data_IF_140593499979
#
_entry.id   IF_140593499979
#
_cell.length_a   1.000
_cell.length_b   1.000
_cell.length_c   1.000
_cell.angle_alpha   90.00
_cell.angle_beta   90.00
_cell.angle_gamma   90.00
#
_symmetry.space_group_name_H-M   'P 1'
#
loop_
_entity.id
_entity.type
_entity.pdbx_description
1 polymer ?
#
# COMPACT_ATOMS: atom_id res chain seq x y z
N UNK A 1 -2.02 -25.47 13.42
CA UNK A 1 -1.66 -24.11 13.09
C UNK A 1 0.23 -24.28 12.39
N UNK A 2 -0.54 -23.95 11.06
CA UNK A 2 0.54 -23.44 10.23
C UNK A 2 0.80 -22.43 9.71
N UNK A 3 2.53 -21.94 10.28
CA UNK A 3 2.42 -20.52 10.11
C UNK A 3 3.15 -20.46 8.43
N UNK A 4 3.69 -19.66 7.58
CA UNK A 4 4.39 -19.00 6.99
C UNK A 4 5.25 -17.74 7.27
N UNK A 5 6.43 -17.38 7.38
CA UNK A 5 6.88 -16.42 7.93
C UNK A 5 7.68 -15.41 7.10
N UNK A 6 7.21 -14.22 6.87
CA UNK A 6 8.06 -12.97 6.00
C UNK A 6 9.64 -12.81 6.58
N UNK A 7 10.29 -12.72 5.90
CA UNK A 7 11.39 -12.15 6.25
C UNK A 7 12.43 -13.03 6.64
N UNK A 8 13.56 -13.28 5.52
CA UNK A 8 14.91 -13.73 5.86
C UNK A 8 15.36 -13.29 6.94
N UNK A 9 16.12 -14.52 8.28
CA UNK A 9 17.05 -13.53 8.53
C UNK A 9 18.08 -12.96 8.28
N UNK A 10 17.67 -11.85 7.69
CA UNK A 10 18.78 -10.59 7.19
C UNK A 10 19.09 -9.62 8.78
N UNK A 11 20.15 -8.84 7.98
CA UNK A 11 20.60 -7.77 9.09
C UNK A 11 19.75 -6.69 8.74
N UNK A 12 19.68 -6.18 9.97
CA UNK A 12 18.87 -4.56 9.69
C UNK A 12 19.59 -3.62 8.63
N UNK A 13 20.38 -3.61 8.04
CA UNK A 13 21.53 -2.90 6.91
C UNK A 13 20.87 -3.31 5.42
N UNK A 14 20.30 -4.76 5.54
CA UNK A 14 20.13 -5.43 4.20
C UNK A 14 18.85 -5.52 4.13
N UNK A 15 17.69 -5.31 5.12
CA UNK A 15 16.60 -5.85 5.71
C UNK A 15 16.44 -4.82 6.72
N UNK A 16 16.10 -3.22 6.57
CA UNK A 16 15.70 -2.74 7.06
C UNK A 16 14.53 -2.29 7.76
N UNK A 17 13.41 -2.59 7.36
CA UNK A 17 11.83 -3.35 7.83
C UNK A 17 11.79 -4.93 8.09
N UNK A 18 12.13 -6.10 7.12
CA UNK A 18 11.79 -7.08 7.85
C UNK A 18 12.09 -7.68 8.99
N UNK A 19 13.38 -6.99 9.14
CA UNK A 19 14.62 -7.51 10.15
C UNK A 19 14.24 -6.94 11.61
N UNK A 20 13.05 -6.06 11.21
CA UNK A 20 12.34 -5.73 12.99
C UNK A 20 11.23 -5.99 12.98
N UNK A 21 9.96 -6.29 11.75
CA UNK A 21 8.96 -5.99 11.78
C UNK A 21 8.58 -7.59 10.77
N UNK A 22 8.86 -8.42 11.10
CA UNK A 22 8.34 -9.97 10.78
C UNK A 22 6.54 -9.72 10.73
N UNK A 23 5.98 -10.02 9.57
CA UNK A 23 4.43 -10.64 9.44
C UNK A 23 4.77 -11.65 9.51
N UNK A 24 3.54 -12.66 9.56
CA UNK A 24 3.09 -13.83 9.65
C UNK A 24 1.73 -14.30 9.79
N UNK A 25 1.96 -14.87 8.37
CA UNK A 25 0.51 -15.79 8.35
C UNK A 25 0.09 -17.21 8.45
N UNK A 26 -1.19 -17.56 8.51
CA UNK A 26 -1.20 -18.83 8.86
C UNK A 26 -2.19 -19.69 8.69
N UNK A 27 -1.98 -20.89 8.47
CA UNK A 27 -3.15 -21.38 7.89
C UNK A 27 -4.12 -21.87 9.46
N UNK A 28 -5.03 -21.64 10.00
CA UNK A 28 -5.26 -22.32 11.22
C UNK A 28 -6.85 -23.44 10.80
N UNK A 29 -6.37 -24.54 11.57
CA UNK A 29 -7.52 -25.25 11.76
C UNK A 29 -7.73 -25.97 13.03
N UNK A 30 -9.20 -25.77 12.86
CA UNK A 30 -10.20 -26.14 14.45
C UNK A 30 -10.38 -28.05 14.01
N UNK A 31 -9.93 -28.75 15.11
CA UNK A 31 -10.26 -30.07 14.79
C UNK A 31 -10.70 -29.95 16.66
N UNK A 32 -11.76 -30.57 16.39
CA UNK A 32 -13.02 -31.05 18.19
C UNK A 32 -12.50 -29.45 18.81
N UNK A 33 -12.41 -28.65 18.46
CA UNK A 33 -11.77 -27.43 19.43
C UNK A 33 -13.37 -26.90 19.84
N UNK A 34 -13.83 -27.02 21.27
CA UNK A 34 -14.93 -26.15 22.01
C UNK A 34 -14.82 -25.10 22.12
N UNK A 35 -16.23 -24.10 21.26
CA UNK A 35 -16.23 -22.90 21.28
C UNK A 35 -17.41 -22.35 22.43
N UNK A 36 -17.08 -21.69 23.20
CA UNK A 36 -17.86 -21.16 24.87
C UNK A 36 -19.63 -20.72 24.30
N UNK A 37 -20.64 -20.93 24.48
CA UNK A 37 -21.82 -19.80 23.69
C UNK A 37 -21.81 -18.07 23.96
N UNK A 38 -20.75 -17.79 24.72
CA UNK A 38 -20.21 -16.45 24.60
C UNK A 38 -19.34 -15.87 23.34
N UNK A 39 -18.61 -17.03 22.47
CA UNK A 39 -18.12 -16.55 21.18
C UNK A 39 -18.93 -17.02 19.89
N UNK A 40 -19.88 -17.08 20.19
CA UNK A 40 -20.92 -17.37 19.37
C UNK A 40 -22.05 -16.07 19.05
N UNK A 41 -21.89 -15.24 17.92
CA UNK A 41 -22.21 -14.32 17.20
C UNK A 41 -23.33 -14.50 16.58
N UNK A 42 -23.20 -15.69 15.83
CA UNK A 42 -24.25 -16.24 14.73
C UNK A 42 -24.25 -17.61 14.31
N UNK A 43 -25.61 -18.41 15.13
CA UNK A 43 -25.33 -19.81 14.60
C UNK A 43 -26.94 -20.07 13.81
N UNK A 44 -26.84 -20.00 12.50
CA UNK A 44 -27.91 -20.20 12.07
C UNK A 44 -28.85 -18.83 11.61
N UNK A 45 -28.67 -17.66 12.09
CA UNK A 45 -29.24 -16.43 11.48
C UNK A 45 -28.60 -16.23 10.40
N UNK A 46 -28.88 -17.09 9.45
CA UNK A 46 -28.35 -16.42 7.91
C UNK A 46 -29.18 -15.07 6.76
N UNK A 47 -30.14 -14.54 7.55
CA UNK A 47 -30.64 -13.07 7.01
C UNK A 47 -29.36 -11.72 7.96
N UNK A 48 -29.13 -11.93 8.81
CA UNK A 48 -27.66 -11.17 9.65
C UNK A 48 -26.13 -11.43 8.97
N UNK A 49 -25.69 -12.61 7.69
CA UNK A 49 -24.77 -13.32 7.78
C UNK A 49 -24.44 -11.88 6.75
N UNK A 50 -25.29 -11.07 5.73
CA UNK A 50 -25.21 -10.38 4.65
C UNK A 50 -24.60 -8.93 5.42
N UNK A 51 -25.67 -8.61 6.18
CA UNK A 51 -25.14 -7.22 7.04
C UNK A 51 -24.08 -7.01 7.97
N UNK A 52 -23.82 -8.22 8.44
CA UNK A 52 -22.21 -8.17 9.43
C UNK A 52 -21.39 -8.13 8.33
N UNK A 53 -21.21 -9.36 7.05
CA UNK A 53 -20.15 -9.25 6.36
C UNK A 53 -19.81 -7.11 5.55
N UNK A 54 -21.17 -7.12 5.02
CA UNK A 54 -20.91 -5.73 4.90
C UNK A 54 -20.64 -4.23 5.71
N UNK A 55 -21.10 -4.59 7.38
CA UNK A 55 -20.64 -3.94 8.10
C UNK A 55 -18.74 -4.29 8.65
N UNK A 56 -18.49 -4.68 8.25
CA UNK A 56 -16.99 -5.70 8.73
C UNK A 56 -16.41 -4.90 7.31
N UNK A 57 -17.50 -5.09 5.96
CA UNK A 57 -16.01 -4.63 4.98
C UNK A 57 -15.50 -3.20 5.25
N UNK A 58 -16.77 -2.35 5.12
CA UNK A 58 -16.95 -0.91 5.25
C UNK A 58 -15.51 -0.39 6.04
N UNK A 59 -15.44 -0.67 7.25
CA UNK A 59 -14.62 -0.61 8.27
C UNK A 59 -13.03 -0.98 8.30
N UNK A 60 -13.27 -2.12 7.72
CA UNK A 60 -11.88 -3.32 7.05
C UNK A 60 -11.21 -2.29 5.87
N UNK A 61 -11.94 -2.08 4.97
CA UNK A 61 -11.52 -0.90 4.19
C UNK A 61 -10.96 0.24 3.96
N UNK A 62 -11.46 0.90 5.25
CA UNK A 62 -11.64 2.33 5.24
C UNK A 62 -9.54 1.90 6.05
N UNK A 63 -9.76 1.15 7.24
CA UNK A 63 -8.59 0.41 8.00
C UNK A 63 -7.67 0.25 6.87
N UNK A 64 -7.79 -0.36 6.30
CA UNK A 64 -6.89 -0.90 5.04
C UNK A 64 -5.87 0.27 4.01
N UNK A 65 -6.65 1.51 3.82
CA UNK A 65 -5.97 2.09 3.37
C UNK A 65 -5.45 3.12 3.79
N UNK A 66 -6.26 3.63 5.26
CA UNK A 66 -5.22 4.34 6.42
C UNK A 66 -3.65 3.79 6.44
N UNK A 67 -4.00 2.62 7.12
CA UNK A 67 -2.55 2.00 7.27
C UNK A 67 -1.39 1.73 6.29
N UNK A 68 -2.04 2.13 5.23
CA UNK A 68 -1.14 2.29 3.70
C UNK A 68 -0.55 3.10 3.57
N UNK A 69 -1.40 4.02 3.61
CA UNK A 69 -0.75 6.05 4.10
C UNK A 69 1.04 6.15 4.06
N UNK A 70 0.93 5.61 5.15
CA UNK A 70 2.65 5.78 5.59
C UNK A 70 3.66 5.33 4.30
N UNK A 71 3.10 3.92 3.59
CA UNK A 71 3.95 2.85 3.24
C UNK A 71 4.28 3.69 1.66
N UNK A 72 2.73 4.63 1.21
CA UNK A 72 3.11 5.52 0.00
C UNK A 72 3.71 6.91 -0.01
N UNK A 73 4.09 7.15 1.54
CA UNK A 73 5.19 8.53 1.98
C UNK A 73 6.22 8.09 1.79
N UNK A 74 6.36 6.82 2.04
CA UNK A 74 8.02 6.15 1.68
C UNK A 74 8.65 5.77 0.11
N UNK A 75 7.58 5.25 -0.36
CA UNK A 75 7.41 5.63 -1.68
C UNK A 75 8.68 6.90 -2.12
N UNK A 76 7.03 8.25 -1.97
CA UNK A 76 7.88 9.32 -2.33
C UNK A 76 9.46 10.02 -1.86
N UNK A 77 9.60 9.56 -0.29
CA UNK A 77 10.72 9.82 0.66
C UNK A 77 11.82 9.42 -0.12
N UNK A 78 12.09 7.68 -0.23
CA UNK A 78 12.88 7.18 -0.60
C UNK A 78 13.58 7.46 -2.16
N UNK A 79 12.15 7.50 -2.88
CA UNK A 79 12.69 7.94 -4.47
C UNK A 79 12.99 9.33 -4.59
N UNK A 80 12.62 10.56 -4.18
CA UNK A 80 13.22 11.98 -3.77
C UNK A 80 14.78 11.95 -3.34
N UNK A 81 15.00 11.45 -2.49
CA UNK A 81 16.35 10.94 -1.66
C UNK A 81 17.39 10.13 -2.58
N UNK A 82 16.74 9.20 -3.21
CA UNK A 82 17.63 8.56 -3.95
C UNK A 82 18.16 9.07 -5.42
N UNK A 83 16.68 9.75 -5.90
CA UNK A 83 17.06 11.35 -6.68
C UNK A 83 17.84 12.09 -6.66
N UNK A 84 18.17 12.54 -5.12
CA UNK A 84 18.97 13.45 -5.12
C UNK A 84 20.46 12.86 -4.58
N UNK A 85 20.40 12.08 -3.97
CA UNK A 85 22.28 11.41 -3.96
C UNK A 85 22.59 10.80 -5.59
N UNK A 86 22.13 10.30 -6.37
CA UNK A 86 22.16 10.06 -7.91
C UNK A 86 22.30 11.56 -8.77
N UNK A 87 22.19 12.15 -7.58
CA UNK A 87 22.35 14.43 -8.54
C UNK A 87 21.35 13.98 -9.75
N UNK A 88 20.39 13.02 -9.81
CA UNK A 88 19.35 13.40 -10.97
C UNK A 88 18.21 14.10 -10.88
N UNK A 89 18.16 14.80 -9.69
CA UNK A 89 17.02 15.34 -8.83
C UNK A 89 16.10 16.37 -10.07
N UNK A 90 17.14 17.06 -10.79
CA UNK A 90 16.52 18.10 -12.26
C UNK A 90 16.17 17.21 -13.33
N UNK A 91 16.29 16.07 -13.61
CA UNK A 91 16.22 15.41 -14.55
C UNK A 91 14.27 15.33 -14.94
N UNK A 92 13.99 15.37 -16.04
CA UNK A 92 12.43 15.70 -16.42
C UNK A 92 11.94 14.74 -16.12
N UNK A 93 12.14 13.06 -16.59
CA UNK A 93 11.92 12.01 -16.58
C UNK A 93 11.84 11.54 -14.89
N UNK A 94 12.15 12.60 -14.26
CA UNK A 94 12.67 11.40 -12.73
C UNK A 94 11.60 12.82 -11.93
N UNK A 95 11.44 14.31 -12.55
CA UNK A 95 10.59 15.03 -11.89
C UNK A 95 9.35 14.47 -12.30
N UNK A 96 9.00 13.92 -13.65
CA UNK A 96 7.62 13.24 -14.13
C UNK A 96 6.97 11.83 -12.94
N UNK A 97 8.12 11.14 -12.73
CA UNK A 97 7.71 9.80 -11.55
C UNK A 97 7.39 10.64 -10.06
N UNK A 98 8.01 11.42 -9.83
CA UNK A 98 7.72 11.96 -8.47
C UNK A 98 6.85 12.82 -8.71
N UNK A 99 6.16 13.69 -9.19
CA UNK A 99 5.08 14.25 -9.33
C UNK A 99 3.85 13.22 -8.91
N UNK A 100 3.89 11.76 -9.88
CA UNK A 100 3.01 10.87 -9.75
C UNK A 100 2.79 10.01 -8.81
N UNK A 101 3.94 9.89 -8.17
CA UNK A 101 4.11 9.21 -6.69
C UNK A 101 3.50 9.87 -5.81
N UNK A 102 3.71 11.45 -5.96
CA UNK A 102 3.48 12.40 -5.11
C UNK A 102 1.69 12.26 -5.45
N UNK A 103 1.25 12.43 -6.55
CA UNK A 103 -0.11 12.13 -6.65
C UNK A 103 -1.07 10.92 -6.40
N UNK A 104 -0.39 10.09 -6.20
CA UNK A 104 -0.61 8.44 -5.83
C UNK A 104 -1.30 9.24 -4.40
N UNK A 105 -0.12 9.21 -3.54
CA UNK A 105 0.30 9.22 -2.58
C UNK A 105 -1.32 10.55 -1.71
N UNK A 106 -1.49 11.31 -2.02
CA UNK A 106 -2.20 12.80 -2.04
C UNK A 106 -3.52 12.11 -2.34
N UNK A 107 -4.01 11.02 -3.58
CA UNK A 107 -4.68 10.97 -4.03
C UNK A 107 -5.89 10.01 -2.63
N UNK A 108 -4.89 9.15 -2.51
CA UNK A 108 -4.97 8.42 -1.29
C UNK A 108 -5.40 8.75 -0.41
N UNK A 109 -4.58 9.92 0.50
CA UNK A 109 -4.78 10.21 1.49
C UNK A 109 -6.16 11.30 1.59
N UNK A 110 -6.42 12.26 0.33
CA UNK A 110 -7.69 12.83 0.33
C UNK A 110 -8.86 12.03 0.42
N UNK A 111 -9.26 11.15 -0.31
CA UNK A 111 -10.28 10.28 -0.55
C UNK A 111 -10.48 9.66 1.16
N UNK A 112 -8.79 9.14 1.78
CA UNK A 112 -9.24 8.73 2.86
C UNK A 112 -9.74 9.06 3.85
N UNK A 113 -9.45 10.59 3.76
CA UNK A 113 -9.25 11.95 4.93
C UNK A 113 -11.41 12.07 4.51
N UNK A 114 -11.77 12.34 3.36
CA UNK A 114 -13.04 12.80 2.96
C UNK A 114 -13.89 11.71 3.24
N UNK A 115 -13.43 10.46 3.52
CA UNK A 115 -14.44 9.29 3.73
C UNK A 115 -14.77 9.74 5.18
N UNK A 116 -13.40 10.19 5.77
CA UNK A 116 -13.94 10.34 7.52
C UNK A 116 -14.80 11.10 7.44
N UNK A 117 -14.63 12.36 7.02
CA UNK A 117 -15.25 13.55 7.27
C UNK A 117 -16.67 13.26 6.53
N UNK A 118 -17.07 12.85 5.76
CA UNK A 118 -18.37 11.94 5.45
C UNK A 118 -19.19 11.43 6.28
N UNK A 119 -18.33 10.70 7.25
CA UNK A 119 -18.42 9.55 7.94
C UNK A 119 -20.63 10.06 8.85
N UNK A 120 -21.16 8.96 8.51
CA UNK A 120 -23.06 8.78 9.50
C UNK A 120 -22.52 8.08 10.41
N UNK A 121 -23.40 9.08 11.77
CA UNK A 121 -23.58 7.95 12.70
C UNK A 121 -24.87 7.34 12.42
N UNK A 122 -24.79 5.74 12.43
CA UNK A 122 -25.52 4.14 12.83
C UNK A 122 -25.43 4.15 13.98
N UNK A 123 -25.83 4.39 14.65
CA UNK A 123 -26.39 3.59 16.51
C UNK A 123 -25.19 4.33 17.07
N UNK A 124 -24.72 5.35 17.39
CA UNK A 124 -23.82 5.70 17.88
C UNK A 124 -22.38 5.74 17.92
N UNK A 125 -22.45 4.66 16.48
CA UNK A 125 -20.79 4.57 15.82
C UNK A 125 -20.87 5.82 14.34
N UNK A 126 -19.75 5.98 14.30
CA UNK A 126 -19.46 6.43 12.92
C UNK A 126 -19.10 5.80 11.67
N UNK A 127 -19.64 5.66 10.86
CA UNK A 127 -19.51 4.82 9.66
C UNK A 127 -18.69 5.72 8.35
N UNK A 128 -17.72 5.30 8.13
CA UNK A 128 -17.36 5.93 6.95
C UNK A 128 -18.07 5.86 5.85
N UNK A 129 -17.86 7.37 4.62
CA UNK A 129 -18.40 6.72 3.36
C UNK A 129 -18.22 5.80 2.84
N UNK A 130 -18.89 4.77 2.28
CA UNK A 130 -18.34 3.16 1.75
C UNK A 130 -17.94 3.55 0.52
N UNK A 131 -18.50 4.62 -0.89
CA UNK A 131 -18.39 4.78 -1.78
C UNK A 131 -16.52 5.71 -1.73
N UNK A 132 -16.58 6.71 -0.84
CA UNK A 132 -15.15 6.98 -1.12
C UNK A 132 -14.03 6.16 -0.50
N UNK A 133 -14.35 5.35 0.33
CA UNK A 133 -13.13 4.96 0.57
C UNK A 133 -13.32 3.51 -0.52
N UNK A 134 -14.04 2.76 -0.92
CA UNK A 134 -13.74 1.95 -1.98
C UNK A 134 -12.93 2.36 -3.07
N UNK A 135 -13.35 3.86 -3.52
CA UNK A 135 -12.48 4.71 -4.41
C UNK A 135 -10.89 5.00 -3.59
N UNK A 136 -11.05 5.15 -2.91
CA UNK A 136 -9.16 4.96 -2.19
C UNK A 136 -8.78 3.91 -2.70
N UNK A 137 -9.31 3.04 -1.82
CA UNK A 137 -8.80 1.37 -2.08
C UNK A 137 -8.73 0.79 -3.55
N UNK A 138 -9.50 1.17 -4.45
CA UNK A 138 -9.34 0.69 -5.80
C UNK A 138 -8.64 1.39 -6.28
N UNK A 139 -8.40 2.47 -6.29
CA UNK A 139 -7.12 4.00 -6.98
C UNK A 139 -5.90 3.10 -6.27
N UNK A 140 -5.73 3.11 -5.23
CA UNK A 140 -4.44 2.19 -4.31
C UNK A 140 -3.97 0.95 -5.09
N UNK A 141 -4.71 -0.19 -5.23
CA UNK A 141 -4.90 -0.92 -5.35
C UNK A 141 -4.70 -1.51 -7.04
N UNK A 142 -5.21 -0.41 -7.84
CA UNK A 142 -5.01 -0.29 -9.18
C UNK A 142 -3.77 0.15 -9.56
N UNK A 143 -3.08 0.98 -8.75
CA UNK A 143 -1.96 1.87 -9.25
C UNK A 143 -0.45 1.63 -8.59
N UNK A 144 -0.69 0.16 -8.03
CA UNK A 144 0.56 0.28 -6.83
C UNK A 144 1.66 -0.55 -7.64
N UNK A 145 1.30 -1.79 -8.15
CA UNK A 145 2.42 -2.13 -9.19
C UNK A 145 2.89 -0.72 -9.97
N UNK A 146 2.85 0.13 -10.65
CA UNK A 146 2.60 1.11 -11.46
C UNK A 146 3.46 1.80 -10.57
N UNK A 147 3.20 2.09 -8.95
CA UNK A 147 4.13 3.33 -8.31
C UNK A 147 5.55 2.53 -7.88
N UNK A 148 5.29 0.82 -7.45
CA UNK A 148 6.86 0.28 -7.34
C UNK A 148 7.84 0.48 -8.79
N UNK A 149 7.32 0.65 -9.96
CA UNK A 149 7.75 0.57 -11.11
C UNK A 149 8.31 1.96 -11.52
N UNK A 150 7.74 3.00 -10.59
CA UNK A 150 8.55 4.65 -10.74
C UNK A 150 9.68 4.42 -9.95
N UNK A 151 9.25 4.12 -8.63
CA UNK A 151 10.71 3.84 -7.32
C UNK A 151 11.54 3.26 -7.94
N UNK A 152 11.46 2.08 -8.40
CA UNK A 152 12.54 1.12 -8.64
C UNK A 152 13.40 1.70 -10.45
N UNK A 153 12.62 2.77 -10.84
CA UNK A 153 13.54 3.29 -12.24
C UNK A 153 13.92 4.01 -11.79
N UNK A 154 13.53 5.35 -10.74
CA UNK A 154 14.18 5.96 -10.14
C UNK A 154 15.56 5.79 -9.64
N UNK A 155 15.58 4.50 -8.74
CA UNK A 155 16.57 3.44 -8.06
C UNK A 155 17.77 3.40 -8.73
N UNK A 156 17.64 2.87 -9.85
CA UNK A 156 18.61 2.55 -11.02
C UNK A 156 19.13 0.94 -10.51
N UNK A 157 19.60 0.22 -11.38
CA UNK A 157 20.15 -1.37 -11.82
C UNK A 157 20.58 -1.58 -10.57
N UNK A 158 21.57 -1.42 -9.72
CA UNK A 158 21.83 -1.85 -8.78
C UNK A 158 20.98 -2.29 -7.46
N UNK A 159 19.81 -1.50 -7.54
CA UNK A 159 18.98 -2.17 -6.39
C UNK A 159 18.85 -3.79 -5.88
N UNK A 160 18.95 -4.06 -6.54
CA UNK A 160 19.22 -6.46 -5.99
C UNK A 160 20.47 -6.05 -6.32
N UNK A 161 21.36 -6.32 -6.97
CA UNK A 161 23.04 -6.20 -7.14
C UNK A 161 24.00 -4.79 -6.48
N UNK A 162 23.57 -4.59 -5.78
CA UNK A 162 24.38 -3.93 -4.49
C UNK A 162 25.63 -4.69 -3.68
N UNK A 163 26.38 -4.42 -3.20
CA UNK A 163 27.20 -4.98 -2.20
C UNK A 163 26.35 -5.11 -0.96
N UNK A 164 26.93 -6.49 -0.53
CA UNK A 164 26.29 -6.85 1.05
C UNK A 164 27.06 -5.59 2.32
N UNK A 165 26.45 -6.37 3.58
CA UNK A 165 26.89 -5.96 4.78
C UNK A 165 28.42 -6.55 5.05
N UNK A 166 28.43 -7.51 4.63
CA UNK A 166 29.90 -7.69 4.93
C UNK A 166 31.03 -7.40 4.02
N UNK A 167 30.54 -7.31 2.45
CA UNK A 167 31.38 -6.52 1.90
C UNK A 167 31.88 -5.33 2.35
N UNK A 168 30.39 -4.32 2.57
CA UNK A 168 31.09 -2.90 3.21
C UNK A 168 31.80 -3.37 4.83
N UNK A 169 31.95 -4.29 5.34
CA UNK A 169 32.74 -4.43 6.65
C UNK A 169 34.38 -4.74 6.50
N UNK A 170 34.59 -5.16 4.97
CA UNK A 170 35.96 -6.05 4.47
C UNK A 170 36.99 -4.41 4.00
N UNK A 171 37.81 -4.60 4.83
CA UNK A 171 38.82 -3.52 4.99
C UNK A 171 39.31 -3.10 3.46
N UNK A 172 39.49 -4.45 2.81
CA UNK A 172 40.30 -4.52 1.40
C UNK A 172 39.22 -3.79 0.54
N UNK A 173 37.81 -3.82 0.84
CA UNK A 173 36.59 -3.83 -0.47
C UNK A 173 36.08 -2.63 -0.05
N UNK A 174 36.47 -1.86 1.24
CA UNK A 174 35.79 -0.47 2.18
C UNK A 174 36.30 0.99 1.07
N UNK A 175 37.50 0.75 0.79
CA UNK A 175 37.97 1.92 -0.19
C UNK A 175 37.30 1.89 -1.63
N UNK A 176 37.55 0.35 -1.86
CA UNK A 176 37.01 0.74 -3.24
C UNK A 176 34.91 0.84 -3.29
N UNK A 177 34.86 0.42 -2.69
CA UNK A 177 32.86 0.73 -2.26
C UNK A 177 33.01 2.29 -2.08
N UNK A 178 33.90 2.61 -1.36
CA UNK A 178 33.59 4.56 -0.96
C UNK A 178 33.92 5.23 -1.95
N UNK A 179 34.76 4.71 -3.03
CA UNK A 179 35.16 5.62 -3.87
C UNK A 179 34.41 5.66 -5.54
N UNK A 180 33.46 4.09 -5.25
CA UNK A 180 32.79 3.99 -6.52
C UNK A 180 31.18 4.31 -6.26
N UNK A 181 30.72 4.20 -5.43
CA UNK A 181 29.51 3.79 -4.72
C UNK A 181 29.10 4.80 -4.19
N UNK A 182 29.80 5.59 -3.38
CA UNK A 182 29.38 7.18 -2.87
C UNK A 182 28.93 8.23 -4.26
N UNK A 183 28.25 9.00 -3.90
CA UNK A 183 27.18 10.01 -4.93
C UNK A 183 27.16 11.20 -4.61
N UNK A 184 26.86 12.17 -5.44
CA UNK A 184 27.11 13.68 -5.47
C UNK A 184 26.85 14.44 -3.75
N UNK A 185 26.09 13.13 -3.34
CA UNK A 185 25.60 14.40 -1.23
C UNK A 185 25.35 12.96 -1.09
N UNK A 186 25.96 11.91 -0.94
CA UNK A 186 25.60 11.06 0.02
C UNK A 186 27.10 10.05 0.03
N UNK A 187 27.69 9.02 1.23
CA UNK A 187 28.20 8.10 1.61
C UNK A 187 28.25 6.81 0.71
N UNK A 188 29.00 6.33 0.30
CA UNK A 188 28.46 4.71 -0.11
C UNK A 188 28.14 4.24 0.55
N UNK A 189 28.06 4.06 2.44
CA UNK A 189 27.00 3.19 2.94
C UNK A 189 25.41 3.83 3.16
N UNK A 190 25.24 5.47 3.53
CA UNK A 190 24.08 5.76 3.35
C UNK A 190 23.28 5.42 1.91
N UNK A 191 24.05 5.82 0.89
CA UNK A 191 23.65 5.36 -0.72
C UNK A 191 22.89 3.48 -0.75
N UNK A 192 23.69 2.87 -0.04
CA UNK A 192 23.40 1.58 -0.08
C UNK A 192 22.24 1.21 0.82
N UNK A 193 22.31 1.52 2.10
CA UNK A 193 21.49 1.70 3.22
C UNK A 193 19.71 2.13 2.19
N UNK A 194 19.71 3.18 1.58
CA UNK A 194 18.52 3.41 0.88
C UNK A 194 18.17 2.63 -0.23
N UNK A 195 19.64 2.03 -0.55
CA UNK A 195 19.16 0.85 -2.42
C UNK A 195 18.11 -0.14 -1.34
N UNK A 196 18.87 -0.62 -0.42
CA UNK A 196 18.35 -1.84 0.39
C UNK A 196 17.09 -1.51 1.16
N UNK A 197 16.75 -0.53 1.39
CA UNK A 197 15.23 -0.34 1.78
C UNK A 197 14.75 0.12 0.39
N UNK A 198 14.62 0.30 -0.31
CA UNK A 198 14.08 0.22 -1.75
C UNK A 198 14.07 -0.92 -2.46
N UNK A 199 14.55 -1.88 -2.27
CA UNK A 199 15.01 -3.02 -2.36
C UNK A 199 14.04 -4.07 -1.75
N UNK A 200 13.86 -3.78 -0.29
CA UNK A 200 12.96 -4.60 0.44
C UNK A 200 11.25 -3.83 0.17
N UNK A 201 11.39 -2.88 -0.11
CA UNK A 201 10.00 -1.77 -0.49
C UNK A 201 9.73 -3.05 -1.78
N UNK A 202 10.32 -2.86 -2.66
CA UNK A 202 10.03 -2.79 -4.12
C UNK A 202 10.01 -4.73 -4.83
N UNK A 203 11.29 -5.03 -4.77
CA UNK A 203 11.70 -6.40 -5.10
C UNK A 203 12.12 -7.81 -4.04
N UNK A 204 11.82 -7.49 -2.99
CA UNK A 204 12.48 -8.69 -2.04
C UNK A 204 11.08 -9.46 -1.79
N UNK A 205 10.88 -10.72 -0.81
CA UNK A 205 9.69 -11.68 -0.41
C UNK A 205 9.00 -10.24 0.40
N UNK A 206 9.39 -9.67 1.29
CA UNK A 206 8.50 -8.45 1.50
C UNK A 206 7.64 -7.71 0.63
N UNK A 207 8.37 -7.03 -0.50
CA UNK A 207 7.64 -6.18 -1.44
C UNK A 207 6.76 -6.82 -2.26
N UNK A 208 7.32 -8.70 -2.58
CA UNK A 208 6.17 -9.34 -3.05
C UNK A 208 4.67 -9.67 -1.92
N UNK A 209 5.05 -9.53 -0.88
CA UNK A 209 3.53 -10.12 0.03
C UNK A 209 2.96 -8.62 0.38
N UNK A 210 3.64 -7.18 0.31
CA UNK A 210 2.48 -6.46 -0.03
C UNK A 210 2.21 -5.94 -0.99
N UNK A 211 2.36 -6.44 -2.47
CA UNK A 211 1.97 -6.51 -3.67
C UNK A 211 0.67 -7.43 -3.64
N UNK A 212 0.84 -8.28 -3.26
CA UNK A 212 -0.49 -9.46 -3.34
C UNK A 212 -1.56 -9.04 -2.27
N UNK A 213 -1.10 -8.18 -1.31
CA UNK A 213 -1.69 -7.24 -0.09
C UNK A 213 -2.44 -6.48 -1.06
N UNK A 214 -1.98 -5.57 -1.67
CA UNK A 214 -2.27 -4.28 -2.31
C UNK A 214 -3.46 -4.60 -3.03
N UNK A 215 -3.87 -5.97 -3.71
CA UNK A 215 -4.64 -6.51 -4.66
C UNK A 215 -5.73 -7.72 -4.00
N UNK A 216 -5.11 -8.43 -3.35
CA UNK A 216 -6.13 -9.36 -2.77
C UNK A 216 -6.45 -9.13 -0.95
N UNK A 217 -6.02 -8.52 -0.55
CA UNK A 217 -6.46 -8.47 1.10
C UNK A 217 -7.39 -6.89 0.92
N UNK A 218 -8.48 -7.40 2.25
CA UNK A 218 -9.36 -6.63 2.19
C UNK A 218 -10.81 -6.49 1.07
N UNK A 219 -10.34 -7.15 0.63
CA UNK A 219 -11.72 -7.68 -0.67
C UNK A 219 -11.06 -7.25 -2.23
N UNK A 220 -11.70 -8.06 -2.87
CA UNK A 220 -11.42 -8.06 -4.12
C UNK A 220 -11.65 -7.02 -5.20
N UNK A 221 -10.81 -6.23 -5.59
CA UNK A 221 -11.12 -5.13 -7.11
C UNK A 221 -12.74 -5.18 -7.39
N UNK A 222 -12.87 -6.06 -7.59
CA UNK A 222 -14.42 -6.46 -8.27
C UNK A 222 -15.44 -5.85 -7.35
N UNK A 223 -14.68 -6.70 -6.10
CA UNK A 223 -16.22 -5.80 -4.97
C UNK A 223 -15.76 -4.90 -4.71
N UNK A 224 -15.38 -4.14 -4.81
CA UNK A 224 -14.86 -2.16 -4.75
C UNK A 224 -15.71 -2.05 -5.65
N UNK A 225 -15.14 -2.00 -7.13
CA UNK A 225 -15.97 -1.36 -8.03
C UNK A 225 -17.76 -2.22 -7.99
N UNK A 226 -18.29 -2.78 -7.61
CA UNK A 226 -19.40 -3.42 -7.15
C UNK A 226 -20.09 -2.21 -6.42
N UNK A 227 -19.07 -2.04 -4.87
CA UNK A 227 -19.49 -1.18 -4.32
C UNK A 227 -20.06 0.08 -4.87
N UNK A 228 -18.64 0.82 -5.17
CA UNK A 228 -19.02 1.99 -5.72
C UNK A 228 -20.10 2.06 -6.21
N UNK A 229 -20.41 1.25 -7.10
CA UNK A 229 -21.34 1.08 -8.53
C UNK A 229 -22.55 1.03 -7.42
N UNK A 230 -23.27 0.23 -7.19
CA UNK A 230 -24.57 0.42 -6.07
C UNK A 230 -24.71 1.82 -5.10
N UNK A 231 -23.43 2.41 -4.68
CA UNK A 231 -23.48 3.14 -3.51
C UNK A 231 -23.93 4.48 -4.57
N UNK A 232 -23.42 4.70 -5.34
CA UNK A 232 -23.51 6.12 -6.02
C UNK A 232 -24.48 6.47 -6.71
N UNK A 233 -25.12 7.45 -6.35
CA UNK A 233 -26.53 8.34 -6.52
C UNK A 233 -26.06 8.91 -7.97
N UNK A 234 -26.13 8.45 -9.45
CA UNK A 234 -26.61 8.34 -10.46
C UNK A 234 -27.37 9.89 -10.59
N UNK A 235 -28.12 9.79 -10.16
CA UNK A 235 -30.00 10.54 -10.68
C UNK A 235 -29.31 12.27 -10.84
N UNK A 236 -28.46 12.50 -10.09
CA UNK A 236 -28.20 14.27 -10.30
C UNK A 236 -27.70 14.54 -11.69
N UNK A 237 -26.61 13.29 -11.72
CA UNK A 237 -26.06 13.58 -13.03
C UNK A 237 -27.03 13.48 -14.23
N UNK A 238 -27.35 11.90 -14.33
CA UNK A 238 -28.09 12.23 -15.40
C UNK A 238 -29.54 13.63 -15.52
N UNK A 239 -29.74 14.17 -14.76
CA UNK A 239 -30.65 14.85 -14.86
C UNK A 239 -30.05 16.30 -15.18
N UNK A 240 -28.78 16.07 -15.29
CA UNK A 240 -28.12 17.17 -15.57
C UNK A 240 -27.52 17.35 -17.10
N UNK A 241 -27.67 15.76 -17.48
CA UNK A 241 -27.00 15.39 -18.79
C UNK A 241 -28.68 15.82 -19.41
N UNK A 242 -29.66 14.89 -19.48
CA UNK A 242 -30.59 15.53 -19.56
C UNK A 242 -31.14 17.13 -20.20
N UNK A 243 -30.82 17.66 -18.91
CA UNK A 243 -31.46 19.04 -19.17
C UNK A 243 -30.55 20.12 -20.00
N UNK A 244 -28.81 19.76 -20.41
CA UNK A 244 -27.99 20.19 -21.50
C UNK A 244 -28.53 19.77 -22.68
N UNK A 245 -29.36 18.03 -22.89
CA UNK A 245 -29.61 17.79 -24.19
C UNK A 245 -30.46 18.20 -24.91
N UNK A 246 -31.26 18.74 -23.90
CA UNK A 246 -32.43 19.11 -24.33
C UNK A 246 -33.53 18.22 -24.11
N UNK A 247 -33.18 17.01 -23.40
CA UNK A 247 -34.54 16.00 -23.03
C UNK A 247 -35.32 16.43 -22.13
N UNK A 248 -36.72 15.89 -22.49
CA UNK A 248 -37.39 16.41 -21.34
C UNK A 248 -37.83 15.69 -19.90
N UNK A 249 -37.47 15.68 -19.15
CA UNK A 249 -37.72 14.70 -17.71
C UNK A 249 -39.33 14.39 -17.82
N UNK A 250 -39.43 12.82 -18.18
CA UNK A 250 -41.04 12.01 -17.94
C UNK A 250 -40.73 11.88 -16.68
#
# INVERSE_FOLDING_TARGET
>A
MLASGYGRQGNEFEQPISARHKMMETLTVFDDVKVPWERVFLNGEVDMAGPLAKAFVEFHRFTAVSYKLPLVDVFVGASHLMAEYNGILRAGHVRDKLAKLISYAQICRGMTREAAREAKTVDGIAVPNAELINIAKLYFATNYHQALAWVQDIAGGLLVTGPSAEDLEDPKLRGLLDKYLSAAGSSAEDRLRLMNLIAELTATDFAGYQAVLAIHAEGSIEAEKMTIWRQHNVEPSVLYAKRLAGIANN
#
